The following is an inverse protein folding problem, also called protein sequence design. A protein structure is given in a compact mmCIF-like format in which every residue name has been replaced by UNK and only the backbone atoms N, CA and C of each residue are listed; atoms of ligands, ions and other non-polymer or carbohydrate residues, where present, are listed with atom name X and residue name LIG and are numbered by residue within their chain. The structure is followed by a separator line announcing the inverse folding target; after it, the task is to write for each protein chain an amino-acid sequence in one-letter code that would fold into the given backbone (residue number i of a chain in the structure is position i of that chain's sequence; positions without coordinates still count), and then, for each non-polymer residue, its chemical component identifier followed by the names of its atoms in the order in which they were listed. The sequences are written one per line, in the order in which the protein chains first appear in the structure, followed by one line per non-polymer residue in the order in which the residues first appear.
data_IF_321209679798
#
_entry.id   IF_321209679798
#
_cell.length_a   1.000
_cell.length_b   1.000
_cell.length_c   1.000
_cell.angle_alpha   90.00
_cell.angle_beta   90.00
_cell.angle_gamma   90.00
#
_symmetry.space_group_name_H-M   'P 1'
#
loop_
_entity.id
_entity.type
_entity.pdbx_description
1 polymer ?
#
# COMPACT_ATOMS: atom_id res chain seq x y z
N UNK A 1 0.65 8.56 -51.52
CA UNK A 1 -0.65 8.18 -50.33
C UNK A 1 -0.02 8.22 -49.14
N UNK A 2 -0.67 9.73 -48.91
CA UNK A 2 -0.60 9.82 -47.24
C UNK A 2 -1.38 9.10 -46.34
N UNK A 3 -1.42 8.58 -45.58
CA UNK A 3 -2.47 7.87 -44.88
C UNK A 3 -2.68 8.87 -43.83
N UNK A 4 -4.22 8.88 -43.55
CA UNK A 4 -4.67 10.14 -42.58
C UNK A 4 -4.93 9.84 -41.45
N UNK A 5 -4.40 8.43 -41.05
CA UNK A 5 -5.61 7.89 -39.93
C UNK A 5 -4.37 7.84 -38.63
N UNK A 6 -3.26 8.54 -38.81
CA UNK A 6 -2.36 9.01 -37.55
C UNK A 6 -2.75 10.56 -36.53
N UNK A 7 -4.12 10.67 -36.16
CA UNK A 7 -4.88 11.48 -35.31
C UNK A 7 -4.12 10.80 -34.08
N UNK A 8 -2.79 11.80 -33.97
CA UNK A 8 -1.98 12.01 -32.37
C UNK A 8 -3.31 12.03 -31.95
N UNK A 9 -4.14 11.40 -31.08
CA UNK A 9 -5.01 11.56 -30.19
C UNK A 9 -4.75 12.37 -29.32
N UNK A 10 -4.95 13.52 -28.92
CA UNK A 10 -4.68 14.80 -28.02
C UNK A 10 -4.67 14.30 -26.46
N UNK A 11 -4.04 13.57 -26.25
CA UNK A 11 -4.37 12.62 -25.02
C UNK A 11 -3.93 13.84 -23.39
N UNK A 12 -4.28 14.47 -22.93
CA UNK A 12 -4.30 14.99 -21.69
C UNK A 12 -3.69 14.29 -20.61
N UNK A 13 -2.43 14.48 -20.36
CA UNK A 13 -2.47 13.88 -19.14
C UNK A 13 -1.61 15.03 -17.91
N UNK A 14 -2.66 14.47 -16.40
CA UNK A 14 -2.79 15.28 -15.43
C UNK A 14 -2.18 14.47 -13.82
N UNK A 15 -1.14 15.29 -13.76
CA UNK A 15 -0.98 14.93 -12.24
C UNK A 15 -1.94 14.37 -11.13
N UNK A 16 -2.79 13.69 -10.90
CA UNK A 16 -3.66 13.27 -10.38
C UNK A 16 -3.55 13.91 -8.73
N UNK A 17 -3.94 14.55 -7.77
CA UNK A 17 -3.77 15.23 -6.82
C UNK A 17 -3.93 14.33 -5.69
N UNK A 18 -3.35 13.78 -4.71
CA UNK A 18 -3.47 12.59 -3.65
C UNK A 18 -5.02 12.15 -3.19
N UNK A 19 -5.66 13.53 -2.47
CA UNK A 19 -6.88 13.51 -2.06
C UNK A 19 -7.85 12.54 -3.61
N UNK A 20 -7.84 12.69 -4.13
CA UNK A 20 -8.26 12.68 -5.85
C UNK A 20 -7.99 11.26 -6.70
N UNK A 21 -6.73 11.11 -5.98
CA UNK A 21 -6.94 9.90 -6.57
C UNK A 21 -7.35 8.29 -6.74
N UNK A 22 -8.17 8.52 -5.35
CA UNK A 22 -9.39 7.98 -5.50
C UNK A 22 -10.54 7.54 -6.85
N UNK A 23 -10.51 8.75 -7.36
CA UNK A 23 -11.08 8.93 -8.24
C UNK A 23 -10.90 8.23 -9.42
N UNK A 24 -9.51 8.01 -9.88
CA UNK A 24 -8.87 7.18 -11.00
C UNK A 24 -9.47 5.92 -11.10
N UNK A 25 -9.74 4.99 -10.01
CA UNK A 25 -9.59 3.86 -9.91
C UNK A 25 -10.79 3.20 -10.09
N UNK A 26 -12.06 4.06 -10.97
CA UNK A 26 -13.31 3.81 -11.01
C UNK A 26 -14.19 3.00 -9.35
N UNK A 27 -13.87 4.79 -8.54
CA UNK A 27 -15.02 4.26 -7.07
C UNK A 27 -16.03 5.26 -7.02
N UNK A 28 -17.05 4.38 -7.33
CA UNK A 28 -18.36 5.43 -6.94
C UNK A 28 -18.29 6.24 -5.36
N UNK A 29 -18.33 6.93 -5.48
CA UNK A 29 -18.23 8.57 -4.40
C UNK A 29 -19.19 8.65 -3.48
N UNK A 30 -19.83 7.58 -3.29
CA UNK A 30 -21.59 8.25 -2.40
C UNK A 30 -21.13 8.07 -1.31
N UNK A 31 -20.33 7.08 -0.52
CA UNK A 31 -19.58 6.30 0.52
C UNK A 31 -18.71 6.04 1.07
N UNK A 32 -17.62 6.89 0.84
CA UNK A 32 -16.27 6.63 1.12
C UNK A 32 -16.02 6.65 2.25
N UNK A 33 -15.71 5.30 2.80
CA UNK A 33 -15.16 5.22 4.18
C UNK A 33 -13.13 4.88 4.32
N UNK A 34 -12.69 5.92 3.09
CA UNK A 34 -11.57 5.64 3.12
C UNK A 34 -11.08 6.22 1.85
N UNK A 35 -9.79 6.52 1.79
CA UNK A 35 -9.07 7.84 0.99
C UNK A 35 -8.15 6.52 0.59
N UNK A 36 -7.85 6.36 -1.30
CA UNK A 36 -7.03 5.08 -1.79
C UNK A 36 -6.32 5.66 -2.89
N UNK A 37 -4.82 5.39 -2.33
CA UNK A 37 -3.66 6.14 -3.17
C UNK A 37 -2.85 4.83 -3.62
N UNK A 38 -2.50 5.28 -5.26
CA UNK A 38 -0.79 3.95 -4.57
C UNK A 38 0.28 4.28 -4.36
N UNK A 39 0.53 3.60 -3.66
CA UNK A 39 2.17 3.84 -2.77
C UNK A 39 2.73 2.58 -2.77
N UNK A 40 4.11 2.68 -2.61
CA UNK A 40 5.61 2.16 -2.44
C UNK A 40 5.98 2.16 -0.60
N UNK A 41 6.06 1.22 0.05
CA UNK A 41 6.68 1.14 1.28
C UNK A 41 7.90 0.97 1.76
N UNK A 42 9.22 2.06 1.67
CA UNK A 42 10.31 1.62 2.01
C UNK A 42 10.50 1.25 3.67
N UNK A 43 11.32 0.32 4.19
CA UNK A 43 12.46 0.79 5.44
C UNK A 43 13.35 1.19 5.26
N UNK A 44 13.86 2.34 5.55
CA UNK A 44 15.07 2.37 6.55
C UNK A 44 15.84 1.53 6.88
N UNK A 45 15.50 0.86 7.90
CA UNK A 45 16.12 -0.39 8.28
C UNK A 45 16.62 -1.58 7.77
N UNK A 46 16.05 -1.66 6.34
CA UNK A 46 16.15 -2.83 5.66
C UNK A 46 16.90 -2.57 3.97
N UNK A 47 16.89 -1.21 3.67
CA UNK A 47 17.21 -0.17 2.68
C UNK A 47 16.20 -0.78 1.74
N UNK A 48 15.24 -1.44 1.35
CA UNK A 48 14.21 -2.07 0.27
C UNK A 48 12.65 -1.79 0.28
N UNK A 49 12.22 -1.85 0.03
CA UNK A 49 10.30 -1.97 -0.31
C UNK A 49 9.88 -2.89 0.16
N UNK A 50 8.69 -3.01 0.86
CA UNK A 50 7.67 -4.56 0.90
C UNK A 50 7.05 -4.43 -0.48
N UNK A 51 6.81 -5.58 -0.32
CA UNK A 51 6.31 -6.41 -1.39
C UNK A 51 5.78 -7.89 -0.72
N UNK A 52 4.84 -8.84 -2.12
CA UNK A 52 4.64 -9.80 -1.56
C UNK A 52 5.62 -10.89 -2.70
N UNK A 53 6.29 -12.03 -2.08
CA UNK A 53 6.81 -12.49 -3.66
C UNK A 53 6.41 -13.62 -4.09
N UNK A 54 6.78 -14.22 -4.90
CA UNK A 54 6.08 -15.28 -5.88
C UNK A 54 5.65 -16.85 -4.98
N UNK A 55 6.18 -16.77 -4.26
CA UNK A 55 6.38 -17.97 -2.36
C UNK A 55 5.05 -17.41 -1.88
N UNK A 56 4.43 -16.09 -1.92
CA UNK A 56 3.58 -16.26 -1.19
C UNK A 56 3.55 -15.51 0.20
N UNK A 57 4.87 -15.12 0.27
CA UNK A 57 5.94 -14.53 1.68
C UNK A 57 5.72 -12.83 1.41
N UNK A 58 5.36 -12.58 2.34
CA UNK A 58 5.10 -10.73 2.51
C UNK A 58 6.45 -10.92 3.29
N UNK A 59 7.38 -9.55 2.47
CA UNK A 59 9.10 -9.30 2.80
C UNK A 59 9.03 -7.88 2.59
N UNK A 60 10.10 -7.49 2.93
CA UNK A 60 10.98 -6.32 2.46
C UNK A 60 12.19 -5.99 1.95
N UNK A 61 12.54 -6.91 1.14
CA UNK A 61 13.69 -6.66 -0.19
C UNK A 61 13.53 -6.65 -1.09
N UNK A 62 12.30 -5.99 -1.77
CA UNK A 62 11.93 -5.63 -3.07
C UNK A 62 12.53 -4.12 -3.46
N UNK A 63 12.76 -4.36 -4.85
CA UNK A 63 13.69 -3.34 -5.24
C UNK A 63 12.50 -2.32 -5.94
N UNK A 64 12.60 -0.99 -6.04
CA UNK A 64 11.72 0.31 -5.94
C UNK A 64 10.91 0.49 -7.60
N UNK A 65 11.62 -0.34 -8.82
CA UNK A 65 11.55 -0.64 -10.09
C UNK A 65 10.61 -1.44 -10.03
N UNK A 66 10.34 -2.63 -9.28
CA UNK A 66 9.44 -3.73 -9.07
C UNK A 66 8.16 -3.77 -9.14
N UNK A 67 7.20 -3.78 -10.01
CA UNK A 67 5.84 -3.50 -9.44
C UNK A 67 5.09 -4.47 -8.74
N UNK A 68 5.61 -5.95 -8.11
CA UNK A 68 4.76 -5.82 -7.00
C UNK A 68 5.11 -5.34 -5.34
N UNK A 69 6.55 -4.15 -5.39
CA UNK A 69 5.98 -3.43 -4.46
C UNK A 69 5.40 -2.43 -4.36
N UNK A 70 4.09 -2.29 -5.38
CA UNK A 70 3.26 -1.38 -5.47
C UNK A 70 1.75 -1.72 -4.52
N UNK A 71 1.59 -1.34 -4.02
CA UNK A 71 0.10 -1.36 -3.27
C UNK A 71 -0.66 -0.22 -3.20
N UNK A 72 -2.39 -0.87 -3.55
CA UNK A 72 -3.19 0.04 -3.14
C UNK A 72 -3.28 0.53 -1.45
N UNK A 73 -2.99 1.49 -1.37
CA UNK A 73 -2.98 2.16 0.36
C UNK A 73 -4.14 2.91 0.60
N UNK A 74 -5.18 2.05 1.18
CA UNK A 74 -6.52 2.00 1.56
C UNK A 74 -6.47 2.95 3.35
N UNK A 75 -6.32 4.27 3.51
CA UNK A 75 -6.43 4.83 4.61
C UNK A 75 -7.91 5.53 5.17
N UNK A 76 -8.66 4.68 6.02
CA UNK A 76 -10.14 4.89 7.11
C UNK A 76 -9.63 5.66 7.82
N UNK A 77 -11.04 5.89 8.51
CA UNK A 77 -11.04 6.61 10.08
C UNK A 77 -10.13 6.12 10.77
N UNK A 78 -9.84 6.74 11.76
CA UNK A 78 -9.00 6.73 13.06
C UNK A 78 -7.76 6.60 12.54
N UNK A 79 -7.06 7.03 11.65
CA UNK A 79 -5.83 6.33 11.44
C UNK A 79 -5.73 4.68 10.52
N UNK A 80 -7.28 4.24 10.60
CA UNK A 80 -6.99 2.63 10.51
C UNK A 80 -6.67 2.75 8.65
N UNK A 81 -5.56 1.82 8.26
CA UNK A 81 -4.83 1.55 7.14
C UNK A 81 -5.07 0.34 6.80
N UNK A 82 -4.89 0.04 5.45
CA UNK A 82 -4.78 -1.33 4.73
C UNK A 82 -4.01 -1.28 3.37
N UNK A 83 -2.87 -2.30 3.26
CA UNK A 83 -1.88 -2.38 1.99
C UNK A 83 -2.50 -3.57 0.85
N UNK A 84 -3.11 -3.49 -0.16
CA UNK A 84 -3.61 -4.26 -1.06
C UNK A 84 -2.48 -4.39 -2.18
N UNK A 85 -1.76 -5.36 -2.61
CA UNK A 85 -1.08 -5.39 -3.55
C UNK A 85 -1.24 -5.80 -4.68
N UNK A 86 -0.62 -5.23 -5.84
CA UNK A 86 -1.59 -4.29 -7.35
C UNK A 86 -0.50 -5.38 -8.56
N UNK A 87 0.71 -5.86 -7.74
CA UNK A 87 1.36 -6.35 -8.44
C UNK A 87 1.47 -7.94 -8.94
N UNK A 88 2.32 -8.30 -9.62
CA UNK A 88 1.90 -9.78 -9.97
C UNK A 88 1.56 -11.03 -9.56
N UNK A 89 1.64 -12.42 -8.73
CA UNK A 89 0.53 -13.46 -8.73
C UNK A 89 -0.67 -13.17 -7.46
N UNK A 90 0.16 -12.51 -6.80
CA UNK A 90 -0.81 -11.79 -5.04
C UNK A 90 -1.58 -10.54 -5.59
N UNK A 91 -1.99 -10.02 -6.90
CA UNK A 91 -2.16 -9.02 -7.25
C UNK A 91 -4.09 -8.97 -6.32
N UNK A 92 -4.29 -7.88 -5.58
CA UNK A 92 -6.10 -7.90 -4.49
C UNK A 92 -5.28 -8.68 -3.34
N UNK A 93 -4.51 -9.19 -3.25
CA UNK A 93 -4.15 -9.51 -1.73
C UNK A 93 -3.87 -8.41 -0.56
N UNK A 94 -4.57 -8.73 0.52
CA UNK A 94 -4.04 -7.44 0.98
C UNK A 94 -2.76 -8.10 2.25
N UNK A 95 -1.92 -7.54 2.94
CA UNK A 95 -1.14 -8.06 3.63
C UNK A 95 -1.85 -8.11 5.03
N UNK A 96 -1.97 -9.54 5.38
CA UNK A 96 -2.73 -9.49 7.23
C UNK A 96 -1.59 -10.03 8.15
N UNK A 97 -1.91 -9.70 9.46
CA UNK A 97 -1.09 -9.87 10.65
C UNK A 97 -2.37 -10.64 11.38
N UNK A 98 -1.78 -11.88 11.82
CA UNK A 98 -2.48 -12.71 13.02
C UNK A 98 -1.23 -13.31 13.94
N UNK A 99 -1.45 -13.36 14.56
CA UNK A 99 -0.87 -13.90 16.18
C UNK A 99 1.42 -13.39 15.67
N UNK A 100 1.26 -12.26 14.69
CA UNK A 100 2.68 -12.09 14.64
C UNK A 100 3.07 -12.18 13.09
N UNK A 101 2.14 -13.23 12.58
CA UNK A 101 2.75 -13.49 11.39
C UNK A 101 1.95 -12.91 10.37
N UNK A 102 2.53 -12.35 9.29
CA UNK A 102 2.41 -11.59 8.54
C UNK A 102 1.73 -12.54 6.92
N UNK A 103 0.90 -12.62 6.33
CA UNK A 103 0.54 -13.49 5.21
C UNK A 103 -0.53 -12.64 4.54
N UNK A 104 -0.57 -13.49 2.66
CA UNK A 104 -1.33 -12.50 1.98
C UNK A 104 -2.66 -13.25 2.36
N UNK A 105 -3.27 -11.89 2.43
CA UNK A 105 -4.86 -12.55 2.60
C UNK A 105 -5.50 -12.38 1.35
N UNK A 106 -6.23 -12.75 0.39
CA UNK A 106 -6.86 -12.75 -0.70
C UNK A 106 -8.70 -12.36 -0.25
N UNK A 107 -8.82 -10.83 -1.03
CA UNK A 107 -9.72 -10.37 -0.40
C UNK A 107 -10.27 -9.72 -1.74
N UNK A 108 -11.55 -9.99 -1.86
CA UNK A 108 -12.59 -9.75 -3.18
C UNK A 108 -12.53 -7.88 -2.87
N UNK A 109 -12.23 -7.27 -3.77
CA UNK A 109 -11.90 -6.07 -4.10
C UNK A 109 -13.39 -5.23 -3.07
N UNK A 110 -13.01 -4.66 -2.01
CA UNK A 110 -14.33 -3.92 -1.03
C UNK A 110 -15.17 -3.17 -2.26
N UNK A 111 -15.90 -3.62 -1.71
CA UNK A 111 -17.11 -2.25 -2.02
C UNK A 111 -16.99 -1.19 -0.86
N UNK A 112 -16.85 -0.31 -1.98
CA UNK A 112 -16.33 1.30 -1.74
C UNK A 112 -16.41 1.78 0.04
N UNK A 113 -16.78 1.07 0.87
CA UNK A 113 -16.76 1.26 2.62
C UNK A 113 -16.80 0.39 3.47
N UNK A 114 -15.40 -0.70 3.05
CA UNK A 114 -15.57 -1.60 4.06
C UNK A 114 -13.85 -1.87 4.10
N UNK A 115 -12.96 -1.31 5.36
CA UNK A 115 -11.82 -2.21 5.52
C UNK A 115 -11.18 -3.41 5.47
N UNK A 116 -12.56 -3.98 5.19
CA UNK A 116 -12.22 -5.35 4.93
C UNK A 116 -12.00 -6.53 6.32
N UNK A 117 -11.21 -7.36 6.17
CA UNK A 117 -10.82 -8.61 7.23
C UNK A 117 -10.16 -7.68 8.22
N UNK A 118 -10.40 -7.61 9.56
CA UNK A 118 -9.76 -6.83 10.89
C UNK A 118 -8.52 -7.65 10.67
N UNK A 119 -7.95 -8.26 10.84
CA UNK A 119 -6.92 -9.11 10.37
C UNK A 119 -5.86 -8.28 9.34
N UNK A 120 -6.48 -7.60 8.03
CA UNK A 120 -5.74 -6.92 7.25
C UNK A 120 -5.19 -5.19 7.52
N UNK A 121 -5.91 -4.95 8.91
CA UNK A 121 -6.24 -3.61 8.98
C UNK A 121 -5.27 -3.53 9.97
N UNK A 122 -4.37 -2.22 9.61
CA UNK A 122 -3.32 -2.11 10.52
C UNK A 122 -3.92 -0.14 11.09
N UNK A 123 -3.13 0.19 12.29
CA UNK A 123 -3.42 1.84 13.03
C UNK A 123 -2.00 2.08 12.18
N UNK A 124 -2.08 3.70 12.08
CA UNK A 124 -0.81 4.50 11.73
C UNK A 124 -0.16 4.76 13.76
N UNK A 125 0.38 4.09 13.87
CA UNK A 125 0.62 4.35 15.61
C UNK A 125 1.97 5.63 16.11
N UNK A 126 2.77 5.81 14.56
CA UNK A 126 3.48 7.25 14.89
C UNK A 126 3.74 7.37 13.52
N UNK A 127 4.19 8.88 13.24
CA UNK A 127 4.69 9.42 12.09
C UNK A 127 3.19 9.86 11.11
N UNK A 128 3.71 10.43 9.98
CA UNK A 128 1.86 10.55 8.94
C UNK A 128 2.50 10.41 8.00
N UNK A 129 1.77 10.33 6.66
CA UNK A 129 2.77 9.27 5.30
C UNK A 129 2.54 10.25 4.38
N UNK A 130 2.24 11.65 5.30
CA UNK A 130 2.93 12.96 4.31
C UNK A 130 4.50 12.85 4.75
N UNK A 131 5.12 13.71 3.63
CA UNK A 131 6.17 14.24 3.68
C UNK A 131 7.47 13.80 3.93
N UNK A 132 8.03 12.37 3.47
CA UNK A 132 9.22 11.34 3.80
C UNK A 132 9.23 10.91 5.93
N UNK A 133 8.07 11.14 6.24
CA UNK A 133 8.13 10.71 7.61
C UNK A 133 8.09 9.06 7.61
N UNK A 134 9.14 8.95 9.12
CA UNK A 134 8.61 7.39 9.45
C UNK A 134 7.49 7.13 9.96
N UNK A 135 6.62 6.00 9.35
CA UNK A 135 5.32 5.41 9.90
C UNK A 135 5.56 3.89 10.47
N UNK A 136 4.93 4.04 11.75
CA UNK A 136 4.66 2.90 12.31
C UNK A 136 3.37 2.03 11.95
N UNK A 137 3.10 1.16 11.65
CA UNK A 137 1.70 0.40 11.34
C UNK A 137 1.56 -0.87 12.46
N UNK A 138 0.81 -0.52 13.45
CA UNK A 138 0.29 -1.04 14.49
C UNK A 138 -0.76 -1.96 14.43
N UNK A 139 -0.78 -3.75 14.56
CA UNK A 139 -1.94 -4.64 14.20
C UNK A 139 -3.39 -4.30 14.79
N UNK A 140 -4.91 -4.23 13.73
CA UNK A 140 -5.99 -3.75 14.64
C UNK A 140 -6.03 -4.63 15.70
N UNK A 141 -5.84 -6.02 15.54
CA UNK A 141 -6.55 -7.24 16.37
C UNK A 141 -5.02 -7.57 16.79
N UNK A 142 -3.93 -7.06 16.89
CA UNK A 142 -2.80 -7.58 18.15
C UNK A 142 -2.35 -6.17 18.30
N UNK A 143 -2.86 -5.34 19.11
CA UNK A 143 -2.16 -4.43 19.62
C UNK A 143 -0.73 -4.00 20.17
N UNK A 144 -0.25 -5.64 20.71
CA UNK A 144 0.97 -5.06 20.49
C UNK A 144 2.17 -5.63 19.69
N UNK A 145 1.63 -5.45 18.14
CA UNK A 145 2.27 -6.27 17.46
C UNK A 145 2.79 -4.87 16.23
N UNK A 146 3.60 -4.73 15.44
CA UNK A 146 3.75 -4.03 14.49
C UNK A 146 4.35 -4.45 13.17
N UNK A 147 4.01 -4.31 11.99
CA UNK A 147 4.64 -4.78 10.95
C UNK A 147 6.00 -3.92 10.79
N UNK A 148 6.64 -5.53 10.71
CA UNK A 148 8.33 -5.34 11.16
C UNK A 148 8.91 -6.09 10.22
N UNK A 149 10.07 -5.95 9.36
CA UNK A 149 10.85 -6.96 9.14
C UNK A 149 12.60 -6.85 9.79
N UNK A 150 13.17 -7.70 9.76
CA UNK A 150 14.90 -7.86 9.84
C UNK A 150 15.74 -7.21 8.60
N UNK A 151 16.85 -7.25 9.07
CA UNK A 151 17.89 -6.25 7.81
C UNK A 151 18.07 -7.05 6.61
N UNK A 152 17.45 -8.53 6.87
CA UNK A 152 17.43 -9.67 5.43
C UNK A 152 15.98 -9.10 4.76
N UNK A 153 15.21 -8.50 5.37
CA UNK A 153 13.86 -8.46 4.73
C UNK A 153 12.61 -10.01 5.17
N UNK A 154 12.54 -10.19 6.01
CA UNK A 154 12.08 -11.71 6.68
C UNK A 154 10.97 -10.73 7.17
N UNK A 155 10.14 -11.18 7.37
CA UNK A 155 8.92 -10.53 8.24
C UNK A 155 9.17 -11.28 9.83
N UNK A 156 8.85 -10.08 11.02
CA UNK A 156 9.73 -10.44 12.46
C UNK A 156 8.35 -11.01 12.86
N UNK A 157 8.31 -12.02 13.04
CA UNK A 157 6.58 -13.30 13.58
C UNK A 157 6.53 -12.64 15.36
N UNK A 158 7.86 -12.26 15.84
CA UNK A 158 7.45 -12.08 17.55
C UNK A 158 7.45 -10.57 17.75
N UNK A 159 6.75 -9.59 16.83
CA UNK A 159 6.54 -8.12 16.89
C UNK A 159 6.65 -7.12 18.52
N UNK A 160 8.00 -6.58 17.68
CA UNK A 160 8.08 -5.66 18.63
C UNK A 160 7.60 -4.89 19.79
N UNK A 161 7.59 -5.36 20.97
CA UNK A 161 7.18 -3.93 22.03
C UNK A 161 7.89 -3.08 21.84
N UNK A 162 7.14 -1.81 22.16
CA UNK A 162 6.72 -0.67 21.95
C UNK A 162 8.43 0.26 21.56
N UNK A 163 9.46 -0.33 22.33
CA UNK A 163 11.06 0.16 22.51
C UNK A 163 12.02 -0.27 21.29
N UNK A 164 11.63 -1.17 20.27
CA UNK A 164 12.47 -1.20 19.35
C UNK A 164 12.42 0.28 18.39
N UNK A 165 13.04 1.09 18.34
CA UNK A 165 12.90 2.66 17.72
C UNK A 165 12.79 2.23 16.18
N UNK A 166 13.70 1.61 15.68
CA UNK A 166 13.97 1.37 14.24
C UNK A 166 12.98 0.55 13.28
N UNK A 167 12.78 -0.73 13.96
CA UNK A 167 12.12 -2.19 13.33
C UNK A 167 10.60 -1.51 13.50
N UNK A 168 10.38 -1.64 12.06
CA UNK A 168 8.66 -1.56 11.33
C UNK A 168 8.44 0.21 11.34
N UNK A 169 9.57 0.97 11.00
CA UNK A 169 9.39 1.92 10.44
C UNK A 169 9.54 2.20 8.93
N UNK A 170 8.62 2.57 8.43
CA UNK A 170 8.35 3.12 6.82
C UNK A 170 8.61 4.53 6.37
N UNK A 171 8.45 4.68 5.03
CA UNK A 171 8.54 5.99 4.46
C UNK A 171 7.65 5.62 3.36
N UNK A 172 6.13 6.11 3.46
CA UNK A 172 5.20 6.12 2.70
C UNK A 172 5.25 6.83 1.02
N UNK A 173 6.06 5.98 0.12
CA UNK A 173 6.50 6.56 -1.14
C UNK A 173 4.77 6.67 -1.72
N UNK A 174 4.10 8.05 -1.67
CA UNK A 174 2.83 7.84 -2.92
C UNK A 174 3.61 8.34 -4.52
N UNK A 175 2.70 7.60 -5.25
CA UNK A 175 2.92 7.42 -6.93
C UNK A 175 2.25 8.51 -7.52
N UNK A 176 2.70 9.34 -8.24
CA UNK A 176 1.74 10.37 -8.69
C UNK A 176 1.16 9.03 -10.15
N UNK A 177 0.09 9.14 -9.58
CA UNK A 177 -1.01 8.84 -10.94
C UNK A 177 -1.47 10.00 -11.81
N UNK A 178 -0.78 9.73 -13.21
CA UNK A 178 -1.35 10.20 -14.30
C UNK A 178 -2.83 9.60 -14.75
N UNK A 179 -3.66 10.71 -14.86
CA UNK A 179 -4.90 10.22 -15.76
C UNK A 179 -4.55 10.89 -16.87
N UNK A 180 -5.04 9.86 -17.81
CA UNK A 180 -4.90 10.35 -19.55
C UNK A 180 -6.65 10.26 -19.58
N UNK A 181 -6.95 11.77 -20.17
CA UNK A 181 -8.17 11.65 -21.11
C UNK A 181 -7.45 11.46 -22.57
N UNK A 182 -8.95 10.89 -23.00
CA UNK A 182 -8.76 11.68 -24.47
C UNK A 182 -9.68 13.00 -24.61
N UNK A 183 -9.31 14.26 -25.51
CA UNK A 183 -10.27 15.08 -25.38
C UNK A 183 -11.35 14.63 -26.58
#
# INVERSE_FOLDING_TARGET
MNDPDNLDKVVKKEIVPYDKQADVFSIDHHDQKCVITLAQFYSERVGRFMWINDRGEVRCDGEGTDHRTLFNYYVGENEIVRFVSRGGKYRNFAISMTNGELRPFHTAEPPNSDMGDPSTQFVRARGSDFDGQLVKYQSKIDSNRYLAFDQQGNPQPLGFTSNAAVAGEFICWNVTVEKETAL
#
